data_IF_135027417313
#
_entry.id   IF_135027417313
#
_cell.length_a   1.000
_cell.length_b   1.000
_cell.length_c   1.000
_cell.angle_alpha   90.00
_cell.angle_beta   90.00
_cell.angle_gamma   90.00
#
_symmetry.space_group_name_H-M   'P 1'
#
loop_
_entity.id
_entity.type
_entity.pdbx_description
1 polymer ?
#
# COMPACT_ATOMS: atom_id res chain seq x y z
N UNK A 1 -4.14 -17.46 -0.75
CA UNK A 1 -3.19 -16.57 -1.06
C UNK A 1 -3.05 -15.91 -2.61
N UNK A 2 -2.45 -14.55 -2.33
CA UNK A 2 -2.48 -13.62 -3.18
C UNK A 2 -1.01 -14.16 -3.80
N UNK A 3 -0.95 -14.15 -5.32
CA UNK A 3 0.22 -14.20 -5.90
C UNK A 3 1.04 -13.10 -6.63
N UNK A 4 2.55 -12.88 -5.86
CA UNK A 4 3.18 -11.87 -5.82
C UNK A 4 4.03 -12.18 -7.37
N UNK A 5 3.52 -11.52 -8.49
CA UNK A 5 4.68 -11.66 -9.63
C UNK A 5 5.59 -10.91 -9.58
N UNK A 6 6.79 -11.09 -9.85
CA UNK A 6 8.30 -10.70 -9.76
C UNK A 6 8.87 -9.74 -8.50
N UNK A 7 8.16 -11.24 -7.25
CA UNK A 7 9.34 -10.84 -6.28
C UNK A 7 10.13 -12.05 -6.14
N UNK A 8 11.38 -11.86 -5.82
CA UNK A 8 12.34 -12.57 -5.62
C UNK A 8 12.04 -13.70 -4.38
N UNK A 9 12.52 -14.74 -4.22
CA UNK A 9 12.76 -15.78 -3.22
C UNK A 9 13.04 -14.71 -1.62
N UNK A 10 14.40 -14.50 -1.77
CA UNK A 10 14.31 -13.52 -0.32
C UNK A 10 13.56 -12.88 0.09
N UNK A 11 12.74 -11.99 -0.70
CA UNK A 11 11.60 -11.12 -0.84
C UNK A 11 10.34 -11.24 0.04
N UNK A 12 10.43 -12.46 -0.95
CA UNK A 12 8.82 -13.60 -0.57
C UNK A 12 8.83 -14.12 1.05
N UNK A 13 10.54 -14.54 1.37
CA UNK A 13 10.93 -14.99 2.56
C UNK A 13 10.56 -13.65 3.76
N UNK A 14 11.21 -12.13 3.12
CA UNK A 14 11.21 -11.39 4.13
C UNK A 14 9.72 -10.80 4.13
N UNK A 15 8.76 -10.76 3.23
CA UNK A 15 7.58 -10.98 3.10
C UNK A 15 6.62 -11.39 3.99
N UNK A 16 7.02 -12.58 4.42
CA UNK A 16 6.81 -13.91 4.91
C UNK A 16 6.62 -13.63 6.73
N UNK A 17 8.20 -12.67 6.78
CA UNK A 17 8.57 -11.92 8.58
C UNK A 17 7.58 -11.35 8.49
N UNK A 18 7.00 -10.45 7.47
CA UNK A 18 5.90 -9.20 7.75
C UNK A 18 4.77 -9.85 8.35
N UNK A 19 4.05 -10.90 7.73
CA UNK A 19 2.97 -11.51 7.90
C UNK A 19 2.95 -12.65 9.12
N UNK A 20 3.73 -12.65 9.38
CA UNK A 20 3.65 -13.75 10.60
C UNK A 20 3.40 -13.26 11.68
N UNK A 21 2.41 -13.69 12.62
CA UNK A 21 2.00 -13.64 14.02
C UNK A 21 1.06 -12.33 13.37
N UNK A 22 0.41 -12.10 12.73
CA UNK A 22 -0.70 -10.84 12.18
C UNK A 22 -1.82 -11.81 12.60
N UNK A 23 -2.63 -11.06 12.57
CA UNK A 23 -4.52 -11.05 13.05
C UNK A 23 -5.05 -11.66 11.56
N UNK A 24 -5.33 -12.85 11.68
CA UNK A 24 -6.67 -13.19 10.25
C UNK A 24 -7.40 -11.80 9.72
N UNK A 25 -7.61 -10.93 9.79
CA UNK A 25 -8.74 -9.59 9.29
C UNK A 25 -7.27 -8.62 9.10
N UNK A 26 -6.10 -8.46 9.79
CA UNK A 26 -5.01 -8.10 8.85
C UNK A 26 -4.13 -8.85 8.26
N UNK A 27 -4.45 -9.80 7.96
CA UNK A 27 -3.82 -10.81 6.69
C UNK A 27 -4.49 -10.93 5.42
N UNK A 28 -5.84 -10.93 5.70
CA UNK A 28 -7.61 -10.17 5.03
C UNK A 28 -6.99 -8.58 4.31
N UNK A 29 -6.90 -7.88 4.88
CA UNK A 29 -6.60 -6.74 4.26
C UNK A 29 -5.71 -6.24 3.58
N UNK A 30 -4.48 -7.04 4.12
CA UNK A 30 -2.95 -6.75 3.35
C UNK A 30 -3.46 -7.75 1.65
N UNK A 31 -4.14 -9.18 1.82
CA UNK A 31 -4.64 -10.06 0.43
C UNK A 31 -5.43 -9.00 -0.12
N UNK A 32 -6.38 -8.46 0.29
CA UNK A 32 -7.69 -7.86 -0.32
C UNK A 32 -6.88 -6.63 -0.71
N UNK A 33 -5.92 -5.82 -0.51
CA UNK A 33 -5.18 -4.43 -0.69
C UNK A 33 -4.41 -4.63 -1.85
N UNK A 34 -3.52 -5.96 -2.04
CA UNK A 34 -2.76 -6.12 -3.03
C UNK A 34 -3.40 -6.34 -4.03
N UNK A 35 -4.54 -7.56 -4.21
CA UNK A 35 -5.60 -8.18 -5.16
C UNK A 35 -6.21 -6.93 -5.94
N UNK A 36 -6.42 -5.97 -5.07
CA UNK A 36 -7.48 -4.58 -5.47
C UNK A 36 -6.29 -3.68 -6.58
N UNK A 37 -5.22 -3.41 -5.96
CA UNK A 37 -3.65 -2.76 -7.28
C UNK A 37 -3.97 -4.03 -8.48
N UNK A 38 -3.69 -5.42 -8.06
CA UNK A 38 -3.39 -5.95 -9.41
C UNK A 38 -4.63 -6.09 -10.30
N UNK A 39 -5.72 -5.44 -10.02
CA UNK A 39 -6.85 -5.79 -10.87
C UNK A 39 -6.42 -4.34 -11.42
N UNK A 40 -5.65 -2.92 -11.03
CA UNK A 40 -5.47 -2.19 -11.93
C UNK A 40 -4.25 -2.48 -13.36
N UNK A 41 -2.89 -3.41 -12.38
CA UNK A 41 -1.82 -3.58 -13.26
C UNK A 41 -1.00 -4.33 -12.78
N UNK A 42 -0.03 -5.29 -13.69
CA UNK A 42 0.87 -6.17 -12.96
C UNK A 42 1.78 -5.03 -11.35
N UNK A 43 2.05 -5.82 -10.36
CA UNK A 43 2.91 -5.30 -9.07
C UNK A 43 3.63 -6.07 -8.48
N UNK A 44 4.55 -5.52 -8.20
CA UNK A 44 5.71 -6.34 -7.39
C UNK A 44 5.78 -5.60 -5.85
N UNK A 45 6.15 -6.68 -4.99
CA UNK A 45 5.90 -6.69 -3.60
C UNK A 45 7.10 -6.47 -3.05
N UNK A 46 7.82 -5.43 -2.50
CA UNK A 46 9.06 -5.28 -1.91
C UNK A 46 9.58 -5.13 -0.44
N UNK A 47 9.12 -6.07 0.07
CA UNK A 47 9.72 -6.33 1.69
C UNK A 47 11.15 -5.26 2.21
N UNK A 48 10.76 -4.36 2.72
CA UNK A 48 12.16 -3.68 3.89
C UNK A 48 12.12 -4.13 4.77
N UNK A 49 13.02 -3.71 5.55
CA UNK A 49 13.48 -3.85 6.92
C UNK A 49 11.89 -3.58 8.05
N UNK A 50 11.53 -1.94 7.55
CA UNK A 50 10.72 -1.62 8.31
C UNK A 50 8.60 -1.37 7.73
N UNK A 51 9.07 -1.74 6.30
CA UNK A 51 8.03 -1.16 5.47
C UNK A 51 7.42 -2.08 4.53
N UNK A 52 6.52 -2.20 3.71
CA UNK A 52 6.39 -2.82 2.43
C UNK A 52 6.04 -1.96 1.25
N UNK A 53 7.30 -1.81 0.36
CA UNK A 53 7.29 -1.20 -0.72
C UNK A 53 6.30 -1.78 -1.88
N UNK A 54 5.41 -1.13 -2.73
CA UNK A 54 4.60 -1.63 -3.66
C UNK A 54 5.04 -1.11 -5.36
N UNK A 55 5.59 -1.63 -6.13
CA UNK A 55 6.16 -1.04 -7.12
C UNK A 55 5.22 -1.50 -8.36
N UNK A 56 5.32 -0.32 -9.63
CA UNK A 56 4.65 -0.70 -10.85
C UNK A 56 5.14 -1.86 -12.23
N UNK A 57 6.62 -1.58 -11.26
CA UNK A 57 7.02 -2.07 -12.31
C UNK A 57 8.41 -1.39 -12.89
N UNK A 58 8.30 0.02 -12.42
CA UNK A 58 9.22 1.53 -12.76
C UNK A 58 9.46 1.56 -11.46
N UNK A 59 8.92 2.07 -10.80
CA UNK A 59 9.06 2.76 -9.21
C UNK A 59 8.35 1.85 -8.71
N UNK A 60 8.66 2.15 -6.94
CA UNK A 60 7.53 1.85 -5.93
C UNK A 60 6.65 3.04 -5.95
N UNK A 61 5.55 2.72 -5.73
CA UNK A 61 4.44 3.77 -6.37
C UNK A 61 3.27 3.90 -4.51
N UNK A 62 3.90 3.44 -3.76
CA UNK A 62 2.72 3.19 -2.21
C UNK A 62 3.68 2.44 -1.58
N UNK A 63 3.16 2.51 0.16
CA UNK A 63 3.98 2.17 1.05
C UNK A 63 3.67 1.22 1.95
N UNK A 64 3.36 -0.08 2.66
CA UNK A 64 2.46 0.30 3.68
C UNK A 64 3.45 -0.10 4.61
N UNK A 65 3.31 1.07 5.39
CA UNK A 65 4.42 1.05 6.61
C UNK A 65 3.81 0.74 7.97
N UNK A 66 2.70 0.26 8.03
CA UNK A 66 2.27 -0.54 9.18
C UNK A 66 1.31 -2.17 9.29
N UNK A 67 1.18 -3.24 9.45
CA UNK A 67 0.74 -4.17 9.74
C UNK A 67 0.14 -4.17 11.20
N UNK A 68 -0.58 -3.44 11.38
CA UNK A 68 -1.56 -3.07 12.94
C UNK A 68 -2.32 -4.41 13.55
N UNK A 69 -2.56 -3.88 14.85
CA UNK A 69 -3.68 -5.23 14.48
C UNK A 69 -5.01 -4.85 14.49
N UNK A 70 -5.63 -5.37 13.19
CA UNK A 70 -6.75 -5.61 12.80
C UNK A 70 -6.70 -4.25 11.86
N UNK A 71 -5.90 -3.66 10.90
CA UNK A 71 -4.97 -2.36 10.24
C UNK A 71 -4.25 -2.49 9.79
N UNK A 72 -3.83 -1.87 8.32
CA UNK A 72 -3.01 -1.71 7.79
C UNK A 72 -3.14 0.01 7.44
N UNK A 73 -2.01 0.54 7.57
CA UNK A 73 -1.70 2.03 7.29
C UNK A 73 -0.35 2.21 5.88
N UNK A 74 -0.83 2.90 5.46
CA UNK A 74 -0.79 2.82 3.47
C UNK A 74 -0.48 4.35 3.70
N UNK A 75 0.79 4.42 2.74
CA UNK A 75 1.16 5.77 2.53
C UNK A 75 1.41 5.74 1.12
N UNK A 76 0.34 6.80 0.29
CA UNK A 76 0.66 7.47 -1.17
C UNK A 76 1.28 8.58 -1.43
N UNK A 77 3.20 8.52 -1.41
CA UNK A 77 3.22 9.78 -1.67
C UNK A 77 3.13 10.24 -2.84
N UNK A 78 2.30 11.27 -2.83
CA UNK A 78 2.03 12.05 -4.35
C UNK A 78 2.47 13.19 -4.83
N UNK A 79 3.14 13.76 -5.81
CA UNK A 79 3.42 14.97 -5.95
C UNK A 79 2.65 16.10 -5.65
N UNK A 80 1.53 15.95 -5.22
CA UNK A 80 0.62 17.43 -4.77
C UNK A 80 -0.21 16.58 -3.83
N UNK A 81 -0.90 17.93 -2.78
CA UNK A 81 -1.81 17.49 -2.11
C UNK A 81 -3.62 17.35 -2.95
N UNK A 82 -3.81 16.15 -2.21
CA UNK A 82 -5.45 15.99 -2.84
C UNK A 82 -6.17 16.14 -1.49
N UNK A 83 -6.58 17.65 -1.42
CA UNK A 83 -7.40 18.11 0.49
C UNK A 83 -8.45 17.32 -0.12
N UNK A 84 -9.18 17.43 -1.19
CA UNK A 84 -10.42 17.06 -1.25
C UNK A 84 -10.76 15.61 -1.43
N UNK A 85 -10.84 15.01 -0.18
CA UNK A 85 -11.06 13.28 -0.10
C UNK A 85 -11.70 13.06 1.38
N UNK A 86 -12.13 11.88 1.36
CA UNK A 86 -12.57 11.58 2.52
C UNK A 86 -11.65 10.38 2.80
N UNK A 87 -11.06 9.79 2.06
CA UNK A 87 -10.34 8.62 2.40
C UNK A 87 -8.95 8.58 3.35
N UNK A 88 -8.30 9.63 2.96
CA UNK A 88 -6.91 9.87 3.73
C UNK A 88 -7.00 10.58 5.07
N UNK A 89 -6.83 9.70 6.04
CA UNK A 89 -6.70 9.89 7.24
C UNK A 89 -5.92 11.43 7.72
N UNK A 90 -5.11 11.89 7.40
CA UNK A 90 -4.06 12.55 7.48
C UNK A 90 -2.83 13.08 5.91
N UNK A 91 -2.36 14.04 5.48
CA UNK A 91 -1.55 14.27 4.71
C UNK A 91 -0.52 15.36 4.91
N UNK A 92 1.11 15.49 4.75
CA UNK A 92 1.85 15.38 5.54
C UNK A 92 3.09 15.50 4.44
N UNK A 93 3.39 17.16 4.33
CA UNK A 93 4.38 17.05 2.75
C UNK A 93 5.56 16.63 3.56
N UNK A 94 6.51 16.49 2.53
CA UNK A 94 7.96 15.94 3.45
C UNK A 94 8.60 17.09 2.70
N UNK A 95 9.18 17.67 4.13
CA UNK A 95 10.04 19.14 4.18
C UNK A 95 11.25 19.40 3.10
N UNK A 96 11.32 20.21 2.55
CA UNK A 96 11.93 20.44 1.27
C UNK A 96 11.98 19.65 -0.11
N UNK A 97 10.71 19.31 -0.01
CA UNK A 97 10.34 18.15 -1.43
C UNK A 97 8.70 18.97 -1.26
N UNK A 98 8.84 18.49 -2.97
CA UNK A 98 7.04 18.86 -3.22
C UNK A 98 6.45 17.39 -2.89
N UNK A 99 7.06 16.60 -2.24
CA UNK A 99 6.28 15.14 -1.98
C UNK A 99 5.08 15.40 -0.94
N UNK A 100 3.51 14.95 -1.09
CA UNK A 100 2.64 15.13 -0.04
C UNK A 100 2.22 13.92 0.51
N UNK A 101 2.78 13.01 1.59
CA UNK A 101 2.45 11.42 1.91
C UNK A 101 1.00 11.45 2.80
N UNK A 102 0.34 10.87 1.26
CA UNK A 102 -1.56 10.72 1.88
C UNK A 102 -1.31 9.47 2.60
N UNK A 103 -1.83 9.66 4.10
CA UNK A 103 -2.08 8.56 5.08
C UNK A 103 -3.80 7.51 4.90
N UNK A 104 -3.55 6.42 4.16
CA UNK A 104 -4.86 5.87 4.25
C UNK A 104 -4.81 5.10 5.31
N UNK A 105 -5.94 4.81 6.27
CA UNK A 105 -5.54 3.52 7.32
C UNK A 105 -7.26 2.98 7.14
N UNK A 106 -6.54 1.26 6.67
CA UNK A 106 -7.53 0.45 6.28
C UNK A 106 -7.83 -0.48 7.46
N UNK A 107 -8.96 -0.45 7.82
CA UNK A 107 -9.56 -1.49 8.76
C UNK A 107 -10.52 -2.30 8.15
N UNK A 108 -10.91 -2.19 7.21
CA UNK A 108 -12.10 -3.05 6.60
C UNK A 108 -11.88 -3.40 4.85
N UNK A 109 -12.41 -4.66 4.59
CA UNK A 109 -11.86 -4.51 3.19
C UNK A 109 -12.85 -3.14 2.32
N UNK A 110 -14.03 -3.02 2.46
CA UNK A 110 -14.96 -1.86 2.17
C UNK A 110 -14.13 -0.72 2.27
N UNK A 111 -12.87 -0.85 2.68
CA UNK A 111 -12.60 0.84 2.66
C UNK A 111 -11.94 1.15 1.26
N UNK A 112 -11.54 -0.09 0.58
CA UNK A 112 -11.10 -0.09 -0.50
C UNK A 112 -12.53 0.72 -1.60
N UNK A 113 -12.68 1.88 -1.43
CA UNK A 113 -14.02 1.93 -2.14
C UNK A 113 -13.13 3.17 -3.56
N UNK A 114 -14.12 2.93 -4.18
CA UNK A 114 -14.19 3.54 -5.57
C UNK A 114 -13.05 4.94 -5.47
N UNK A 115 -13.39 6.02 -4.20
CA UNK A 115 -12.47 6.77 -4.32
C UNK A 115 -10.89 6.67 -4.23
N UNK A 116 -10.55 5.53 -3.29
CA UNK A 116 -9.22 4.96 -3.35
C UNK A 116 -8.20 4.09 -4.03
N UNK A 117 -9.88 3.44 -4.74
CA UNK A 117 -9.29 3.02 -6.34
C UNK A 117 -8.56 4.25 -7.53
N UNK A 118 -9.39 5.18 -7.05
CA UNK A 118 -8.99 6.16 -8.00
C UNK A 118 -7.70 6.91 -7.74
N UNK A 119 -7.41 6.94 -6.40
CA UNK A 119 -6.01 7.57 -6.01
C UNK A 119 -4.99 6.39 -6.31
N UNK A 120 -5.68 4.95 -6.35
CA UNK A 120 -4.26 3.92 -6.26
C UNK A 120 -4.07 3.90 -7.83
N UNK A 121 -4.94 4.38 -8.57
CA UNK A 121 -5.30 4.12 -10.10
C UNK A 121 -4.10 5.19 -10.21
N UNK A 122 -4.03 6.69 -9.59
CA UNK A 122 -3.70 7.51 -9.90
C UNK A 122 -1.68 7.28 -9.75
N UNK A 123 -1.59 6.64 -8.50
CA UNK A 123 -0.35 5.96 -8.13
C UNK A 123 -0.01 5.07 -9.15
N UNK A 124 -0.40 3.78 -10.10
CA UNK A 124 0.00 3.04 -10.76
C UNK A 124 0.86 3.84 -11.51
N UNK A 125 -0.25 5.21 -12.33
CA UNK A 125 0.13 5.59 -13.49
C UNK A 125 1.36 6.38 -13.21
N UNK A 126 1.59 6.85 -12.25
CA UNK A 126 2.53 8.04 -11.73
C UNK A 126 3.93 7.32 -11.72
#
# INVERSE_FOLDING_TARGET
MVCYTNTPEEEREQLQAFLTGKSVHTLALFDHFITEFQKIGPIAVHPAKTMIGISNGRKRIVYITRLGKDFLLVVFPFKRRYDDNLCFEKIAQVPGDEQCNHYFRMLQVEDVNEELRTYMSIAYGG
#
